data_IF_921222668402
#
_entry.id   IF_921222668402
#
_cell.length_a   1.000
_cell.length_b   1.000
_cell.length_c   1.000
_cell.angle_alpha   90.00
_cell.angle_beta   90.00
_cell.angle_gamma   90.00
#
_symmetry.space_group_name_H-M   'P 1'
#
loop_
_entity.id
_entity.type
_entity.pdbx_description
1 polymer ?
#
# COMPACT_ATOMS: atom_id res chain seq x y z
N UNK A 1 11.66 19.78 -23.42
CA UNK A 1 11.25 18.58 -23.22
C UNK A 1 10.91 17.90 -22.27
N UNK A 2 9.64 17.38 -22.06
CA UNK A 2 9.26 16.69 -20.78
C UNK A 2 10.27 15.62 -20.26
N UNK A 3 10.68 15.68 -19.20
CA UNK A 3 11.22 14.50 -18.39
C UNK A 3 10.72 13.14 -18.43
N UNK A 4 11.13 12.10 -18.79
CA UNK A 4 10.28 10.91 -18.70
C UNK A 4 10.25 10.71 -17.07
N UNK A 5 9.25 10.21 -16.70
CA UNK A 5 8.75 9.64 -15.29
C UNK A 5 9.52 8.16 -14.77
N UNK A 6 10.81 8.48 -14.10
CA UNK A 6 11.20 7.49 -13.56
C UNK A 6 10.00 6.20 -13.02
N UNK A 7 10.66 4.94 -12.86
CA UNK A 7 9.54 4.55 -12.32
C UNK A 7 8.49 3.37 -13.14
N UNK A 8 7.88 2.18 -12.32
CA UNK A 8 6.99 1.47 -13.18
C UNK A 8 5.62 2.37 -13.09
N UNK A 9 4.89 2.64 -14.36
CA UNK A 9 3.48 2.91 -14.52
C UNK A 9 2.42 1.91 -14.64
N UNK A 10 0.88 2.24 -13.68
CA UNK A 10 0.15 1.40 -13.43
C UNK A 10 -0.73 1.35 -14.23
N UNK A 11 -0.48 1.75 -15.36
CA UNK A 11 -1.85 2.41 -16.44
C UNK A 11 -1.81 3.68 -16.35
N UNK A 12 -2.86 4.58 -17.20
CA UNK A 12 -3.24 5.78 -17.15
C UNK A 12 -2.79 6.98 -16.88
N UNK A 13 -3.23 7.65 -16.08
CA UNK A 13 -2.78 9.23 -15.54
C UNK A 13 -2.47 9.12 -14.21
N UNK A 14 -1.18 10.04 -13.78
CA UNK A 14 -0.63 9.85 -12.39
C UNK A 14 -2.09 9.91 -11.15
N UNK A 15 -2.85 10.84 -11.78
CA UNK A 15 -3.74 10.86 -10.59
C UNK A 15 -4.86 9.07 -10.44
N UNK A 16 -4.56 8.88 -11.61
CA UNK A 16 -5.32 7.96 -11.49
C UNK A 16 -4.45 6.21 -11.06
N UNK A 17 -3.46 6.37 -11.30
CA UNK A 17 -2.14 5.74 -10.26
C UNK A 17 -2.07 5.83 -8.99
N UNK A 18 -2.27 7.32 -8.17
CA UNK A 18 -2.81 7.46 -7.13
C UNK A 18 -3.65 7.02 -6.68
N UNK A 19 -4.49 7.03 -7.29
CA UNK A 19 -6.21 6.16 -6.70
C UNK A 19 -5.88 4.52 -6.59
N UNK A 20 -5.45 4.04 -7.94
CA UNK A 20 -4.58 2.54 -7.65
C UNK A 20 -4.23 1.95 -6.19
N UNK A 21 -3.33 3.04 -6.03
CA UNK A 21 -2.05 2.63 -4.42
C UNK A 21 -3.25 3.19 -3.81
N UNK A 22 -3.68 3.78 -3.33
CA UNK A 22 -4.68 4.37 -2.63
C UNK A 22 -5.54 3.43 -2.22
N UNK A 23 -6.34 2.78 -2.85
CA UNK A 23 -8.00 2.00 -2.94
C UNK A 23 -7.10 0.53 -2.47
N UNK A 24 -5.87 -0.29 -3.12
CA UNK A 24 -4.95 -1.12 -2.52
C UNK A 24 -4.34 -1.21 -1.54
N UNK A 25 -4.02 0.02 -0.60
CA UNK A 25 -3.46 0.53 0.74
C UNK A 25 -4.48 0.37 1.66
N UNK A 26 -5.89 1.23 1.44
CA UNK A 26 -6.97 0.88 2.02
C UNK A 26 -7.23 -0.53 2.13
N UNK A 27 -7.55 -1.20 0.97
CA UNK A 27 -7.82 -2.60 1.10
C UNK A 27 -7.06 -3.57 1.92
N UNK A 28 -5.44 -3.75 1.74
CA UNK A 28 -5.18 -3.92 2.49
C UNK A 28 -4.68 -3.59 4.15
N UNK A 29 -4.44 -2.39 4.28
CA UNK A 29 -5.10 -2.30 5.92
C UNK A 29 -6.51 -3.14 6.39
N UNK A 30 -7.48 -2.94 5.39
CA UNK A 30 -8.76 -3.54 5.85
C UNK A 30 -8.97 -5.02 6.18
N UNK A 31 -8.12 -5.48 4.72
CA UNK A 31 -7.93 -7.26 5.02
C UNK A 31 -7.06 -7.77 5.42
N UNK A 32 -6.14 -7.18 5.82
CA UNK A 32 -4.84 -7.71 6.01
C UNK A 32 -3.78 -8.23 5.21
N UNK A 33 -4.69 -8.35 3.51
CA UNK A 33 -3.78 -9.17 2.44
C UNK A 33 -4.71 -8.49 1.32
N UNK A 34 -3.71 -8.77 0.20
CA UNK A 34 -4.96 -8.21 -1.09
C UNK A 34 -3.79 -9.06 -1.92
N UNK A 35 -4.36 -10.09 -3.18
CA UNK A 35 -4.12 -10.56 -4.53
C UNK A 35 -4.04 -9.33 -5.39
N UNK A 36 -3.09 -9.54 -6.06
CA UNK A 36 -2.94 -7.98 -7.11
C UNK A 36 -1.91 -9.09 -8.21
N UNK A 37 -1.43 -8.38 -9.02
CA UNK A 37 -0.41 -8.82 -9.99
C UNK A 37 1.16 -8.67 -9.28
N UNK A 38 1.93 -8.92 -9.66
CA UNK A 38 3.13 -9.01 -9.27
C UNK A 38 3.64 -7.39 -9.02
N UNK A 39 3.68 -6.85 -10.03
CA UNK A 39 3.83 -5.68 -10.33
C UNK A 39 3.03 -4.43 -9.84
N UNK A 40 1.96 -4.45 -9.24
CA UNK A 40 1.07 -3.80 -8.46
C UNK A 40 1.59 -3.85 -6.67
N UNK A 41 1.53 -5.15 -6.79
CA UNK A 41 2.14 -5.88 -5.31
C UNK A 41 3.78 -5.00 -5.09
N UNK A 42 4.93 -5.11 -6.44
CA UNK A 42 5.77 -4.47 -5.87
C UNK A 42 5.86 -3.02 -5.96
N UNK A 43 5.37 -2.36 -6.26
CA UNK A 43 4.78 -0.78 -6.31
C UNK A 43 4.23 -0.70 -4.99
N UNK A 44 3.40 -0.92 -4.83
CA UNK A 44 2.49 -1.11 -3.27
C UNK A 44 2.85 -1.14 -2.16
N UNK A 45 4.02 -2.23 -1.56
CA UNK A 45 4.88 -1.87 -0.58
C UNK A 45 5.52 -1.08 -0.01
N UNK A 46 6.63 -0.26 -1.20
CA UNK A 46 6.86 0.88 -0.23
C UNK A 46 6.06 2.00 0.16
N UNK A 47 4.88 2.15 -1.11
CA UNK A 47 3.58 2.49 -0.14
C UNK A 47 3.57 3.12 0.81
N UNK A 48 2.59 1.87 1.28
CA UNK A 48 2.25 0.91 2.16
C UNK A 48 3.12 1.23 3.60
N UNK A 49 4.14 0.59 3.47
CA UNK A 49 4.91 0.56 4.12
C UNK A 49 5.52 2.21 4.93
N UNK A 50 5.33 3.44 4.24
CA UNK A 50 5.80 4.72 4.49
C UNK A 50 4.77 5.05 5.08
N UNK A 51 3.11 4.65 5.22
CA UNK A 51 1.86 4.84 5.76
C UNK A 51 2.16 4.25 7.02
N UNK A 52 2.79 3.26 7.00
CA UNK A 52 2.39 2.02 8.23
C UNK A 52 3.77 2.88 9.39
N UNK A 53 4.28 3.21 8.74
CA UNK A 53 5.48 4.34 9.78
C UNK A 53 4.86 5.29 9.99
N UNK A 54 4.26 6.12 9.53
CA UNK A 54 3.53 6.85 10.02
C UNK A 54 2.51 6.58 11.14
N UNK A 55 1.98 5.68 11.52
CA UNK A 55 0.91 4.94 11.98
C UNK A 55 1.60 4.59 13.68
N UNK A 56 2.54 4.39 13.07
CA UNK A 56 3.86 3.57 14.26
C UNK A 56 4.34 5.02 14.80
N UNK A 57 4.37 6.24 14.43
CA UNK A 57 4.74 7.04 15.24
C UNK A 57 3.64 7.77 15.88
N UNK A 58 2.24 7.57 15.15
CA UNK A 58 0.94 7.97 16.23
C UNK A 58 1.06 9.50 15.99
N UNK A 59 1.54 10.68 15.75
CA UNK A 59 1.18 11.57 16.44
C UNK A 59 -0.01 12.60 15.22
N UNK A 60 -0.11 13.84 15.30
CA UNK A 60 -1.37 14.22 14.64
C UNK A 60 -1.03 14.47 13.27
N UNK A 61 0.51 14.93 13.41
CA UNK A 61 0.48 15.53 12.03
C UNK A 61 1.04 13.92 11.13
N UNK A 62 1.35 13.22 11.69
CA UNK A 62 1.34 11.98 11.14
C UNK A 62 0.10 11.37 10.63
N UNK A 63 -1.25 11.62 10.75
CA UNK A 63 -2.35 11.50 10.90
C UNK A 63 -3.10 11.54 9.66
N UNK A 64 -2.83 13.41 9.63
CA UNK A 64 -3.12 14.16 8.18
C UNK A 64 -1.99 13.74 7.31
N UNK A 65 -0.92 13.61 7.17
CA UNK A 65 -0.10 13.25 6.31
C UNK A 65 -0.83 12.01 5.61
N UNK A 66 -1.48 11.07 6.44
CA UNK A 66 -2.33 9.54 5.70
C UNK A 66 -3.08 9.91 5.40
N UNK A 67 -4.36 10.91 5.73
CA UNK A 67 -5.59 11.38 5.44
C UNK A 67 -5.27 11.88 3.82
N UNK A 68 -4.20 12.61 3.78
CA UNK A 68 -4.20 12.81 2.27
C UNK A 68 -4.07 12.25 1.17
N UNK A 69 -3.87 10.57 1.56
CA UNK A 69 -3.40 10.02 0.46
C UNK A 69 -4.64 8.63 0.56
N UNK A 70 -5.17 8.26 2.11
CA UNK A 70 -6.25 7.82 2.48
C UNK A 70 -7.64 8.30 2.62
N UNK A 71 -8.66 8.79 2.42
CA UNK A 71 -8.99 9.83 2.65
C UNK A 71 -10.13 9.00 3.36
N UNK A 72 -10.91 7.88 3.46
CA UNK A 72 -11.54 6.94 4.08
C UNK A 72 -11.37 6.77 5.74
N UNK A 73 -11.61 7.13 6.40
CA UNK A 73 -11.89 8.17 8.66
C UNK A 73 -11.32 6.41 8.75
N UNK A 74 -12.36 5.60 8.65
CA UNK A 74 -12.21 4.46 8.87
C UNK A 74 -10.96 4.04 8.90
N UNK A 75 -10.71 3.69 7.80
CA UNK A 75 -9.49 3.14 7.75
C UNK A 75 -8.17 3.35 7.97
N UNK A 76 -8.33 4.98 8.49
CA UNK A 76 -7.47 5.42 9.07
C UNK A 76 -7.21 5.35 10.80
N UNK A 77 -8.88 5.14 11.15
CA UNK A 77 -8.75 4.96 12.30
C UNK A 77 -8.16 3.65 13.05
N UNK A 78 -8.13 2.22 12.00
CA UNK A 78 -7.99 1.17 12.03
C UNK A 78 -6.39 1.27 11.76
N UNK A 79 -6.00 1.76 10.46
CA UNK A 79 -4.19 2.00 11.01
C UNK A 79 -3.67 2.55 12.25
N UNK A 80 -4.23 3.61 12.69
CA UNK A 80 -3.57 4.63 13.95
C UNK A 80 -3.82 3.60 15.45
N UNK A 81 -5.17 2.95 15.63
CA UNK A 81 -5.63 1.96 16.41
C UNK A 81 -4.97 0.99 16.75
N UNK A 82 -5.08 0.08 15.03
CA UNK A 82 -4.45 -1.26 15.66
C UNK A 82 -3.29 -1.67 14.64
N UNK A 83 -2.93 -1.39 13.43
CA UNK A 83 -1.73 -1.51 13.02
C UNK A 83 -0.55 -0.73 13.70
N UNK A 84 -1.00 0.64 13.36
CA UNK A 84 0.27 1.10 14.01
C UNK A 84 1.12 0.20 15.31
N UNK A 85 0.40 0.52 16.03
CA UNK A 85 1.22 -0.74 17.27
C UNK A 85 1.40 -1.93 17.33
N UNK A 86 0.38 -2.43 16.23
CA UNK A 86 1.65 -3.61 16.42
C UNK A 86 2.59 -4.12 16.26
N UNK A 87 2.89 -2.90 15.74
CA UNK A 87 4.71 -2.68 14.62
C UNK A 87 5.72 -1.89 15.45
N UNK A 88 5.34 -1.07 16.87
CA UNK A 88 5.84 -0.66 17.72
C UNK A 88 7.21 -0.98 17.46
N UNK A 89 7.84 -2.11 17.97
CA UNK A 89 8.95 -2.76 17.76
C UNK A 89 9.72 -2.81 16.61
N UNK A 90 9.51 -2.90 15.65
CA UNK A 90 9.42 -3.04 14.16
C UNK A 90 9.99 -1.63 13.36
N UNK A 91 10.85 -1.57 13.04
CA UNK A 91 11.57 -0.51 12.39
C UNK A 91 11.52 -0.49 11.18
N UNK A 92 10.36 -1.31 10.02
CA UNK A 92 10.38 -1.96 9.05
C UNK A 92 9.72 -3.23 8.74
N UNK A 93 9.29 -3.45 7.12
CA UNK A 93 9.48 -4.62 6.96
C UNK A 93 7.86 -5.40 7.53
N UNK A 94 6.68 -4.54 6.92
CA UNK A 94 5.78 -4.74 7.88
C UNK A 94 5.18 -5.53 6.78
N UNK A 95 5.56 -5.71 5.44
CA UNK A 95 4.76 -6.25 4.59
C UNK A 95 5.55 -7.12 3.73
N UNK A 96 4.60 -8.58 3.19
CA UNK A 96 5.50 -9.65 2.84
C UNK A 96 4.93 -10.24 1.33
N UNK A 97 6.07 -10.43 0.44
CA UNK A 97 5.00 -10.63 -0.94
C UNK A 97 5.22 -11.88 -0.84
N UNK A 98 4.11 -12.67 -1.41
CA UNK A 98 3.74 -14.24 -1.83
C UNK A 98 3.67 -13.84 -3.39
N UNK A 99 4.68 -14.79 -4.21
CA UNK A 99 4.32 -15.15 -5.59
C UNK A 99 3.44 -16.23 -5.96
N UNK A 100 2.22 -15.86 -6.36
CA UNK A 100 0.88 -17.00 -6.72
C UNK A 100 1.29 -17.39 -8.07
N UNK A 101 1.76 -17.21 -8.95
CA UNK A 101 2.04 -17.62 -10.26
C UNK A 101 0.98 -16.60 -11.43
N UNK A 102 1.27 -17.55 -12.80
CA UNK A 102 0.28 -16.68 -13.70
C UNK A 102 -1.60 -16.24 -13.72
N UNK A 103 -1.74 -15.93 -13.45
CA UNK A 103 -3.62 -15.54 -13.87
C UNK A 103 -3.94 -16.52 -15.12
N UNK A 104 -5.40 -17.00 -14.60
CA UNK A 104 -5.78 -17.36 -15.43
C UNK A 104 -6.39 -16.65 -16.97
N UNK A 105 -5.99 -16.89 -18.10
CA UNK A 105 -6.73 -15.83 -19.07
C UNK A 105 -5.49 -15.27 -20.00
N UNK A 106 -4.66 -13.99 -19.06
CA UNK A 106 -4.09 -13.48 -19.71
C UNK A 106 -2.46 -13.93 -19.48
N UNK A 107 -2.45 -14.56 -18.54
CA UNK A 107 -0.95 -15.49 -17.79
C UNK A 107 -0.12 -14.13 -17.45
N UNK A 108 -0.47 -13.41 -16.88
CA UNK A 108 -0.36 -12.26 -16.04
C UNK A 108 0.01 -12.43 -14.73
N UNK A 109 1.70 -12.39 -14.16
CA UNK A 109 1.72 -12.98 -13.19
C UNK A 109 1.32 -12.42 -12.00
N UNK A 110 0.65 -12.96 -11.10
CA UNK A 110 -0.01 -12.57 -9.51
C UNK A 110 0.63 -12.66 -8.08
N UNK A 111 0.77 -11.89 -6.75
CA UNK A 111 0.81 -12.04 -5.93
C UNK A 111 0.27 -11.43 -4.95
N UNK A 112 0.31 -12.16 -3.86
CA UNK A 112 -0.03 -11.37 -2.65
C UNK A 112 0.77 -11.08 -1.91
N UNK A 113 0.14 -9.43 -1.36
CA UNK A 113 0.67 -8.92 -0.39
C UNK A 113 0.26 -9.13 0.74
N UNK A 114 0.59 -8.89 1.90
CA UNK A 114 -0.01 -9.14 3.30
C UNK A 114 0.79 -8.69 4.32
N UNK A 115 -0.12 -8.10 5.64
CA UNK A 115 1.11 -7.51 6.74
C UNK A 115 1.70 -8.77 7.24
N UNK A 116 2.81 -8.98 8.22
CA UNK A 116 3.14 -9.70 8.38
C UNK A 116 2.64 -10.01 9.82
#
# INVERSE_FOLDING_TARGET
MPTPKKGPRLGGSPSHQRKILSNLAASLIVEERVTTTAARAKVLRPYVEKIITKARRGDLHSRRLVLRKITNNDVVTKLFDEVGPRYEDRPGGYTRIVKLGPRRGDGAEMAKIELV
#
